data_IF_348196890044
#
_entry.id   IF_348196890044
#
_cell.length_a   1.000
_cell.length_b   1.000
_cell.length_c   1.000
_cell.angle_alpha   90.00
_cell.angle_beta   90.00
_cell.angle_gamma   90.00
#
_symmetry.space_group_name_H-M   'P 1'
#
loop_
_entity.id
_entity.type
_entity.pdbx_description
1 polymer ?
#
# COMPACT_ATOMS: atom_id res chain seq x y z
N UNK A 1 21.41 -12.90 59.96
CA UNK A 1 21.71 -11.50 59.45
C UNK A 1 22.98 -12.03 58.93
N UNK A 2 23.14 -12.36 57.86
CA UNK A 2 22.02 -11.63 56.21
C UNK A 2 22.31 -12.35 55.07
N UNK A 3 21.50 -11.77 54.11
CA UNK A 3 21.28 -12.29 52.83
C UNK A 3 22.28 -12.27 52.43
N UNK A 4 22.10 -12.70 50.87
CA UNK A 4 22.21 -13.33 49.56
C UNK A 4 21.76 -14.59 48.83
N UNK A 5 21.00 -14.30 47.40
CA UNK A 5 19.82 -14.94 46.62
C UNK A 5 21.51 -14.95 45.28
N UNK A 6 20.88 -16.18 44.86
CA UNK A 6 20.81 -16.53 43.49
C UNK A 6 21.05 -17.59 42.76
N UNK A 7 19.66 -18.50 42.55
CA UNK A 7 19.00 -18.05 41.06
C UNK A 7 19.57 -19.27 40.06
N UNK A 8 18.71 -20.04 39.27
CA UNK A 8 17.71 -20.10 38.68
C UNK A 8 17.35 -21.14 37.67
N UNK A 9 16.27 -21.98 37.63
CA UNK A 9 14.98 -22.46 36.40
C UNK A 9 15.12 -23.38 35.42
N UNK A 10 15.06 -24.42 35.45
CA UNK A 10 14.75 -25.47 34.68
C UNK A 10 13.55 -25.17 33.55
N UNK A 11 13.70 -25.02 32.57
CA UNK A 11 12.76 -25.13 31.46
C UNK A 11 11.36 -26.32 31.35
N UNK A 12 10.06 -25.84 31.40
CA UNK A 12 9.16 -27.07 30.81
C UNK A 12 8.44 -26.46 29.68
N UNK A 13 8.48 -27.15 28.70
CA UNK A 13 7.73 -26.95 27.25
C UNK A 13 6.83 -26.88 27.12
N UNK A 14 5.92 -25.51 26.24
CA UNK A 14 4.52 -25.42 25.58
C UNK A 14 5.02 -24.90 24.11
N UNK A 15 4.48 -25.95 23.06
CA UNK A 15 4.47 -25.19 21.92
C UNK A 15 3.07 -24.71 21.95
N UNK A 16 2.30 -23.16 21.56
CA UNK A 16 1.17 -23.05 21.44
C UNK A 16 0.95 -23.09 19.59
N UNK A 17 -0.42 -23.55 19.24
CA UNK A 17 -0.84 -23.82 17.98
C UNK A 17 -1.21 -22.32 16.99
N UNK A 18 -0.56 -22.33 15.96
CA UNK A 18 -0.42 -21.23 15.42
C UNK A 18 -1.46 -20.35 14.87
N UNK A 19 -1.88 -19.06 15.68
CA UNK A 19 -3.02 -18.33 14.96
C UNK A 19 -2.81 -17.30 13.72
N UNK A 20 -3.74 -17.75 12.48
CA UNK A 20 -3.41 -16.42 11.87
C UNK A 20 -3.71 -14.97 12.17
N UNK A 21 -2.72 -14.39 12.12
CA UNK A 21 -3.13 -12.72 12.46
C UNK A 21 -2.35 -11.82 11.45
N UNK A 22 -3.84 -11.52 10.67
CA UNK A 22 -3.74 -10.38 10.03
C UNK A 22 -3.49 -9.08 10.95
N UNK A 23 -2.33 -8.46 10.96
CA UNK A 23 -1.90 -7.22 11.44
C UNK A 23 -0.53 -7.05 11.93
N UNK A 24 0.14 -6.79 10.77
CA UNK A 24 1.89 -6.11 10.92
C UNK A 24 2.42 -5.34 12.14
N UNK A 25 2.67 -6.05 12.92
CA UNK A 25 3.61 -5.50 14.70
C UNK A 25 4.76 -5.67 13.89
N UNK A 26 5.62 -4.78 13.51
CA UNK A 26 7.50 -4.46 13.40
C UNK A 26 7.52 -5.29 15.01
N UNK A 27 8.81 -6.49 14.75
CA UNK A 27 10.23 -6.78 15.67
C UNK A 27 11.07 -7.46 14.89
N UNK A 28 12.18 -6.92 14.89
CA UNK A 28 13.55 -7.61 15.21
C UNK A 28 13.82 -8.42 13.22
N UNK A 29 14.37 -7.27 12.83
CA UNK A 29 16.06 -8.14 12.32
C UNK A 29 16.93 -6.83 11.67
N UNK A 30 18.17 -7.14 12.22
CA UNK A 30 19.02 -6.55 12.73
C UNK A 30 19.84 -7.00 10.82
N UNK A 31 19.68 -6.29 10.02
CA UNK A 31 20.98 -6.00 8.76
C UNK A 31 21.68 -4.93 8.45
N UNK A 32 22.36 -5.18 9.17
CA UNK A 32 23.68 -4.27 9.12
C UNK A 32 24.28 -3.98 7.78
N UNK A 33 23.46 -2.64 7.48
CA UNK A 33 23.64 -2.49 5.54
C UNK A 33 23.60 -0.80 5.45
N UNK A 34 23.95 0.02 5.50
CA UNK A 34 23.90 1.53 5.71
C UNK A 34 22.18 1.75 5.82
N UNK A 35 21.68 2.38 6.73
CA UNK A 35 20.47 3.43 6.65
C UNK A 35 21.30 4.40 5.70
N UNK A 36 20.35 4.06 4.62
CA UNK A 36 20.09 5.30 3.67
C UNK A 36 19.02 5.84 4.50
N UNK A 37 19.08 6.69 5.41
CA UNK A 37 17.66 7.45 5.49
C UNK A 37 17.77 8.47 4.17
N UNK A 38 16.67 7.58 3.40
CA UNK A 38 15.82 8.24 2.34
C UNK A 38 15.25 9.28 2.81
N UNK A 39 15.70 10.65 2.92
CA UNK A 39 14.66 11.72 3.40
C UNK A 39 13.65 11.88 2.30
N UNK A 40 12.78 10.63 2.19
CA UNK A 40 11.55 11.54 1.79
C UNK A 40 11.09 12.34 2.15
N UNK A 41 10.64 12.87 1.13
CA UNK A 41 9.85 14.42 1.48
C UNK A 41 8.82 13.96 1.86
N UNK A 42 8.49 15.28 2.85
CA UNK A 42 7.07 15.02 3.57
C UNK A 42 6.10 15.52 3.01
N UNK A 43 5.72 14.10 1.90
CA UNK A 43 4.63 14.06 1.39
C UNK A 43 3.61 13.45 1.83
N UNK A 44 2.13 14.07 1.74
CA UNK A 44 0.91 13.16 1.97
C UNK A 44 0.14 13.34 0.36
N UNK A 45 -0.19 11.77 -0.68
CA UNK A 45 -0.84 12.12 -1.27
C UNK A 45 -2.59 11.67 -0.84
N UNK A 46 -3.29 13.14 -0.86
CA UNK A 46 -4.57 12.49 -0.82
C UNK A 46 -5.83 12.73 -1.87
N UNK A 47 -6.71 11.18 -1.76
CA UNK A 47 -7.25 11.22 -2.67
C UNK A 47 -8.88 12.31 -2.89
N UNK A 48 -8.75 12.87 -3.98
CA UNK A 48 -10.34 14.02 -3.66
C UNK A 48 -11.35 13.32 -4.53
N UNK A 49 -12.37 12.63 -3.77
CA UNK A 49 -13.45 11.68 -4.88
C UNK A 49 -14.52 12.55 -5.44
N UNK A 50 -14.65 14.03 -5.36
CA UNK A 50 -15.82 14.77 -5.82
C UNK A 50 -14.57 15.42 -6.90
N UNK A 51 -13.47 15.58 -6.93
CA UNK A 51 -12.64 16.49 -7.93
C UNK A 51 -11.95 15.46 -9.49
N UNK A 52 -12.15 14.74 -9.37
CA UNK A 52 -11.62 13.24 -9.80
C UNK A 52 -9.56 14.51 -9.82
N UNK A 53 -8.99 14.63 -8.40
CA UNK A 53 -7.87 13.91 -8.80
C UNK A 53 -6.70 13.78 -7.33
N UNK A 54 -5.92 14.07 -7.42
CA UNK A 54 -5.20 13.53 -5.93
C UNK A 54 -4.41 14.87 -5.33
N UNK A 55 -4.04 15.17 -4.10
CA UNK A 55 -3.14 16.18 -3.85
C UNK A 55 -2.65 16.29 -2.98
N UNK A 56 -1.43 16.78 -4.21
CA UNK A 56 -0.11 16.47 -2.92
C UNK A 56 0.07 17.68 -2.11
N UNK A 57 0.34 16.83 -0.58
CA UNK A 57 0.55 18.15 0.39
C UNK A 57 1.68 18.11 0.98
N UNK A 58 2.86 19.03 1.18
CA UNK A 58 3.69 19.02 1.81
C UNK A 58 3.12 18.92 3.59
N UNK A 59 3.33 17.82 3.95
CA UNK A 59 3.02 17.84 5.71
C UNK A 59 3.80 18.75 6.98
N UNK A 60 5.03 19.69 6.38
CA UNK A 60 5.58 20.54 7.18
C UNK A 60 4.68 21.87 7.15
N UNK A 61 4.87 22.38 5.83
CA UNK A 61 4.24 23.43 5.50
C UNK A 61 2.79 23.40 5.66
N UNK A 62 2.39 22.37 5.78
CA UNK A 62 0.70 22.21 5.33
C UNK A 62 0.02 22.54 4.27
N UNK A 63 0.96 23.14 3.18
CA UNK A 63 0.49 23.43 1.79
C UNK A 63 0.12 22.19 0.50
N UNK A 64 -0.98 22.83 0.29
CA UNK A 64 -0.72 21.61 -0.74
C UNK A 64 0.34 22.29 -2.35
N UNK A 65 1.01 21.45 -3.12
CA UNK A 65 1.83 21.79 -3.79
C UNK A 65 1.33 21.36 -4.99
N UNK A 66 0.62 20.54 -5.25
CA UNK A 66 0.23 19.96 -6.33
C UNK A 66 -0.90 19.21 -6.71
N UNK A 67 -1.80 19.49 -7.43
CA UNK A 67 -3.07 18.69 -7.80
C UNK A 67 -3.19 17.18 -8.91
N UNK A 68 -3.00 16.04 -8.62
CA UNK A 68 -2.45 15.39 -10.11
C UNK A 68 -4.28 14.95 -10.39
N UNK A 69 -4.78 15.12 -11.86
CA UNK A 69 -5.77 14.52 -12.25
C UNK A 69 -5.71 12.95 -12.28
N UNK A 70 -6.84 12.19 -12.41
CA UNK A 70 -6.70 10.97 -12.17
C UNK A 70 -8.02 10.22 -12.78
N UNK A 71 -8.89 9.27 -12.77
CA UNK A 71 -9.88 8.39 -12.95
C UNK A 71 -11.52 9.38 -12.12
N UNK A 72 -12.08 9.26 -12.37
CA UNK A 72 -14.07 10.12 -11.74
C UNK A 72 -13.87 8.87 -10.05
N UNK A 73 -13.78 9.34 -9.17
CA UNK A 73 -14.25 9.35 -7.86
C UNK A 73 -12.80 8.30 -7.37
N UNK A 74 -11.65 8.85 -7.09
CA UNK A 74 -10.97 8.16 -6.70
C UNK A 74 -11.36 7.86 -5.16
N UNK A 75 -10.66 6.71 -5.17
CA UNK A 75 -11.28 6.24 -3.39
C UNK A 75 -9.96 5.78 -2.62
N UNK A 76 -9.20 4.96 -3.00
CA UNK A 76 -8.12 5.02 -1.97
C UNK A 76 -6.52 4.70 -2.99
N UNK A 77 -5.35 5.27 -2.19
CA UNK A 77 -4.19 5.16 -2.80
C UNK A 77 -3.46 4.35 -2.17
N UNK A 78 -2.39 3.34 -3.04
CA UNK A 78 -1.26 3.06 -2.39
C UNK A 78 0.00 3.06 -3.26
N UNK A 79 0.93 3.34 -2.22
CA UNK A 79 2.41 3.40 -2.59
C UNK A 79 3.34 2.43 -2.75
N UNK A 80 4.43 1.82 -3.80
CA UNK A 80 5.39 1.47 -3.95
C UNK A 80 6.33 1.49 -2.61
N UNK A 81 6.88 0.13 -2.34
CA UNK A 81 7.78 0.45 -1.28
C UNK A 81 9.43 1.02 -1.25
N UNK A 82 9.32 1.02 -2.59
CA UNK A 82 10.19 1.97 -3.33
C UNK A 82 10.30 3.57 -3.38
N UNK A 83 8.71 3.88 -2.94
CA UNK A 83 8.16 5.06 -3.29
C UNK A 83 7.85 5.53 -4.54
N UNK A 84 8.67 4.91 -5.55
CA UNK A 84 8.54 5.43 -6.80
C UNK A 84 7.26 5.76 -7.49
N UNK A 85 5.63 4.82 -6.96
CA UNK A 85 4.69 5.30 -7.99
C UNK A 85 3.73 5.10 -7.04
N UNK A 86 2.95 5.73 -7.08
CA UNK A 86 1.46 5.57 -6.30
C UNK A 86 1.02 4.73 -6.86
N UNK A 87 -0.38 3.99 -6.67
CA UNK A 87 -1.86 3.76 -7.64
C UNK A 87 -2.78 4.04 -6.81
N UNK A 88 -3.52 4.15 -7.63
CA UNK A 88 -4.89 5.13 -6.90
C UNK A 88 -6.53 4.30 -8.15
N UNK A 89 -7.15 3.86 -6.84
CA UNK A 89 -8.14 3.67 -7.42
C UNK A 89 -9.19 3.93 -7.55
N UNK A 90 -10.09 4.11 -9.02
CA UNK A 90 -10.86 5.38 -9.41
C UNK A 90 -12.27 4.21 -9.32
N UNK A 91 -12.88 4.28 -8.48
CA UNK A 91 -14.36 3.64 -8.53
C UNK A 91 -15.30 3.44 -9.67
N UNK A 92 -15.39 5.07 -10.29
CA UNK A 92 -16.50 5.76 -11.00
C UNK A 92 -16.21 5.51 -12.60
N UNK A 93 -14.91 5.12 -12.67
CA UNK A 93 -14.15 5.11 -14.21
C UNK A 93 -13.82 3.36 -14.15
N UNK A 94 -13.56 2.13 -13.06
CA UNK A 94 -13.57 1.40 -13.17
C UNK A 94 -11.88 1.02 -13.83
N UNK A 95 -11.32 1.81 -13.17
CA UNK A 95 -9.60 2.19 -13.79
C UNK A 95 -8.63 2.36 -12.43
N UNK A 96 -7.55 2.00 -12.14
CA UNK A 96 -6.37 2.35 -11.17
C UNK A 96 -5.48 2.54 -12.28
N UNK A 97 -5.15 4.64 -11.35
CA UNK A 97 -4.27 5.24 -11.95
C UNK A 97 -3.28 5.04 -11.69
N UNK A 98 -1.86 5.39 -12.32
CA UNK A 98 -0.50 5.36 -12.13
C UNK A 98 0.13 6.47 -11.80
N UNK A 99 0.99 6.76 -10.93
CA UNK A 99 1.24 8.05 -10.49
C UNK A 99 2.70 7.91 -10.28
N UNK A 100 3.60 8.84 -11.23
CA UNK A 100 5.12 8.69 -11.13
C UNK A 100 5.12 10.18 -9.63
N UNK A 101 5.86 9.47 -8.26
CA UNK A 101 5.89 10.56 -7.34
C UNK A 101 6.66 11.52 -7.46
N UNK A 102 8.22 11.37 -7.97
CA UNK A 102 8.94 12.09 -8.05
C UNK A 102 9.04 13.35 -9.05
N UNK A 103 8.21 13.17 -10.22
CA UNK A 103 7.55 14.26 -10.94
C UNK A 103 5.88 14.40 -11.02
N UNK A 104 5.27 14.17 -9.67
CA UNK A 104 3.93 14.41 -9.52
C UNK A 104 3.04 14.31 -10.87
N UNK A 105 3.01 13.36 -11.01
CA UNK A 105 2.18 13.06 -12.65
C UNK A 105 1.88 11.81 -12.95
N UNK A 106 0.52 11.70 -13.65
CA UNK A 106 0.40 10.49 -14.06
C UNK A 106 1.37 9.93 -14.96
N UNK A 107 1.13 8.12 -14.94
CA UNK A 107 2.22 7.55 -16.03
C UNK A 107 1.51 6.51 -16.75
N UNK A 108 1.88 6.78 -18.31
CA UNK A 108 0.40 5.90 -19.26
C UNK A 108 -0.94 5.90 -19.20
N UNK A 109 -1.20 4.92 -19.44
CA UNK A 109 -3.24 5.00 -19.59
C UNK A 109 -4.05 4.88 -17.99
N UNK A 110 -4.69 4.63 -17.58
CA UNK A 110 -5.08 4.28 -16.73
C UNK A 110 -5.63 2.76 -16.80
N UNK A 111 -4.85 1.79 -15.91
CA UNK A 111 -5.49 0.32 -16.27
C UNK A 111 -6.50 -0.05 -15.89
N UNK A 112 -7.58 -0.40 -16.70
CA UNK A 112 -8.76 -1.60 -16.30
C UNK A 112 -8.74 -2.32 -15.47
N UNK A 113 -9.43 -2.50 -14.56
CA UNK A 113 -9.93 -3.70 -13.87
C UNK A 113 -11.56 -3.97 -13.64
N UNK A 114 -11.78 -4.83 -12.53
CA UNK A 114 -13.65 -4.90 -12.56
C UNK A 114 -14.19 -3.90 -12.01
N UNK A 115 -15.20 -3.80 -12.07
CA UNK A 115 -16.35 -2.41 -11.08
C UNK A 115 -16.32 -1.99 -10.32
N UNK A 116 -16.32 -1.41 -9.62
CA UNK A 116 -16.15 -0.50 -8.36
C UNK A 116 -15.22 -0.86 -7.75
N UNK A 117 -13.71 -0.44 -8.78
CA UNK A 117 -12.60 -0.73 -7.69
C UNK A 117 -12.58 0.26 -5.95
N UNK A 118 -12.31 -0.59 -4.98
CA UNK A 118 -12.61 0.28 -3.55
C UNK A 118 -11.06 0.20 -3.16
N UNK A 119 -10.57 -0.85 -2.85
CA UNK A 119 -9.27 -1.10 -2.18
C UNK A 119 -7.80 -1.43 -2.92
N UNK A 120 -7.12 -1.26 -2.23
CA UNK A 120 -5.58 -1.52 -3.41
C UNK A 120 -4.95 -1.46 -2.02
N UNK A 121 -3.63 -2.66 -2.48
CA UNK A 121 -2.59 -3.24 -1.63
C UNK A 121 -1.62 -3.60 -2.60
N UNK A 122 0.40 -3.24 -2.52
CA UNK A 122 0.57 -3.61 -2.99
C UNK A 122 1.75 -4.65 -1.49
N UNK A 123 2.22 -5.50 -2.66
CA UNK A 123 3.25 -6.46 -2.43
C UNK A 123 4.29 -5.65 -1.87
N UNK A 124 5.06 -6.29 -0.64
CA UNK A 124 6.10 -5.85 -0.11
C UNK A 124 7.45 -5.60 -0.69
N UNK A 125 7.45 -6.25 -2.12
CA UNK A 125 8.70 -6.59 -3.12
C UNK A 125 8.36 -5.42 -4.14
N UNK A 126 6.91 -4.93 -3.83
CA UNK A 126 6.83 -4.08 -4.87
C UNK A 126 6.21 -4.47 -6.27
N UNK A 127 6.15 -5.89 -6.52
CA UNK A 127 5.70 -6.65 -7.92
C UNK A 127 4.44 -6.51 -8.07
N UNK A 128 3.52 -6.95 -7.27
CA UNK A 128 1.85 -6.72 -7.49
C UNK A 128 1.53 -6.01 -7.08
N UNK A 129 0.56 -5.32 -7.14
CA UNK A 129 -0.90 -4.92 -6.52
C UNK A 129 -2.07 -5.54 -6.68
N UNK A 130 -2.63 -5.48 -5.69
CA UNK A 130 -4.43 -6.31 -5.75
C UNK A 130 -5.48 -5.29 -5.32
N UNK A 131 -6.24 -5.19 -6.30
CA UNK A 131 -7.33 -4.12 -6.23
C UNK A 131 -8.53 -4.74 -5.93
N UNK A 132 -9.52 -4.72 -5.03
CA UNK A 132 -11.08 -4.99 -4.39
C UNK A 132 -11.82 -4.39 -5.61
N UNK A 133 -12.53 -5.24 -6.42
CA UNK A 133 -13.23 -4.92 -7.37
C UNK A 133 -15.00 -5.24 -6.58
N UNK A 134 -15.33 -4.38 -5.94
CA UNK A 134 -16.69 -4.60 -4.52
C UNK A 134 -18.07 -4.53 -6.10
N UNK A 135 -18.31 -4.30 -6.78
CA UNK A 135 -19.09 -4.27 -8.24
C UNK A 135 -18.87 -5.60 -9.06
N UNK A 136 -17.80 -6.01 -8.63
CA UNK A 136 -17.78 -7.60 -9.59
C UNK A 136 -16.97 -8.52 -8.71
N UNK A 137 -17.59 -8.69 -7.23
CA UNK A 137 -17.18 -9.66 -6.52
C UNK A 137 -15.78 -10.29 -6.59
N UNK A 138 -14.48 -9.55 -6.96
CA UNK A 138 -13.27 -10.02 -7.65
C UNK A 138 -12.47 -8.99 -7.31
N UNK A 139 -11.13 -10.04 -7.22
CA UNK A 139 -9.85 -8.82 -6.85
C UNK A 139 -8.99 -9.71 -8.45
N UNK A 140 -8.38 -7.85 -8.73
CA UNK A 140 -7.67 -7.94 -9.86
C UNK A 140 -6.48 -7.69 -9.35
N UNK A 141 -5.30 -7.99 -10.00
CA UNK A 141 -4.50 -8.41 -10.00
C UNK A 141 -2.99 -7.50 -10.67
N UNK A 142 -2.35 -6.51 -10.25
CA UNK A 142 -1.86 -5.84 -11.07
C UNK A 142 -0.05 -6.24 -11.21
N UNK A 143 0.35 -6.49 -12.46
CA UNK A 143 2.22 -6.50 -12.26
C UNK A 143 2.44 -4.70 -12.54
N UNK A 144 3.33 -4.57 -11.62
CA UNK A 144 3.47 -2.68 -10.81
C UNK A 144 4.58 -2.66 -12.37
N UNK A 145 5.29 -3.36 -13.03
CA UNK A 145 6.53 -3.36 -13.71
C UNK A 145 6.17 -2.45 -15.04
N UNK A 146 5.07 -3.97 -15.71
CA UNK A 146 4.37 -3.30 -16.83
C UNK A 146 3.28 -2.42 -16.23
N UNK A 147 2.60 -2.19 -15.52
CA UNK A 147 0.98 -1.60 -15.17
C UNK A 147 0.40 -2.50 -16.19
N UNK A 148 -0.16 -3.45 -15.93
CA UNK A 148 -1.18 -4.32 -16.39
C UNK A 148 -1.82 -5.34 -15.80
N UNK A 149 -3.12 -5.44 -15.82
CA UNK A 149 -3.75 -6.92 -14.86
C UNK A 149 -3.25 -8.00 -15.62
N UNK A 150 -2.62 -8.79 -14.63
CA UNK A 150 -2.27 -10.47 -14.94
C UNK A 150 -2.88 -11.34 -14.84
N UNK A 151 -3.47 -12.29 -15.85
CA UNK A 151 -4.28 -13.25 -15.15
C UNK A 151 -5.71 -13.37 -15.34
N UNK A 152 -6.61 -14.01 -15.08
CA UNK A 152 -8.01 -13.44 -14.66
C UNK A 152 -8.66 -13.30 -13.82
N UNK A 153 -9.03 -12.12 -13.14
CA UNK A 153 -9.75 -11.96 -11.82
C UNK A 153 -10.13 -13.42 -10.56
N UNK A 154 -9.62 -12.99 -9.40
CA UNK A 154 -9.79 -13.65 -8.55
C UNK A 154 -10.64 -13.66 -7.89
N UNK A 155 -12.40 -14.60 -7.58
CA UNK A 155 -13.42 -14.30 -7.02
C UNK A 155 -13.32 -14.64 -5.66
N UNK A 156 -14.13 -13.43 -5.13
CA UNK A 156 -14.11 -13.55 -3.69
C UNK A 156 -15.63 -13.59 -2.65
N UNK A 157 -16.50 -14.04 -3.76
CA UNK A 157 -17.87 -14.49 -2.80
C UNK A 157 -18.92 -12.84 -3.01
N UNK A 158 -20.07 -13.57 -2.71
CA UNK A 158 -21.01 -12.36 -3.13
C UNK A 158 -21.91 -12.68 -1.81
#
# INVERSE_FOLDING_TARGET
MTHRQSGLSGDNGWRPIGLIVAGVACLGFVASGAVRTANAAPLAYVTNSASASVSVINTVTKTVLSNISVGLTPEQIAITPNGARAYVTNSGSNTVSVIDTGGNAVVGSPISVGSNPVGIAITPNGARAYVTNSGSNTVSVIDTAGNAVVGSPIPVGS
#
